data_IF_495629912481
#
_entry.id   IF_495629912481
#
_cell.length_a   1.000
_cell.length_b   1.000
_cell.length_c   1.000
_cell.angle_alpha   90.00
_cell.angle_beta   90.00
_cell.angle_gamma   90.00
#
_symmetry.space_group_name_H-M   'P 1'
#
loop_
_entity.id
_entity.type
_entity.pdbx_description
1 polymer ?
#
# COMPACT_ATOMS: atom_id res chain seq x y z
N UNK A 1 6.82 -9.14 3.63
CA UNK A 1 5.55 -10.05 4.36
C UNK A 1 4.65 -11.51 3.65
N UNK A 2 4.54 -11.36 2.58
CA UNK A 2 4.33 -13.17 1.73
C UNK A 2 5.34 -13.95 2.07
N UNK A 3 6.11 -13.34 1.45
CA UNK A 3 7.26 -14.63 1.20
C UNK A 3 8.12 -14.89 2.11
N UNK A 4 7.78 -14.45 3.39
CA UNK A 4 8.83 -14.81 4.92
C UNK A 4 7.32 -15.91 5.52
N UNK A 5 6.27 -15.39 5.63
CA UNK A 5 5.32 -16.44 5.53
C UNK A 5 5.44 -17.75 4.99
N UNK A 6 5.48 -17.31 3.97
CA UNK A 6 5.93 -18.90 3.04
C UNK A 6 6.51 -19.23 3.14
N UNK A 7 7.97 -18.97 3.36
CA UNK A 7 9.38 -19.80 4.15
C UNK A 7 9.17 -20.38 5.37
N UNK A 8 8.63 -19.68 6.26
CA UNK A 8 8.51 -19.82 7.82
C UNK A 8 7.37 -20.58 8.22
N UNK A 9 6.31 -21.12 6.66
CA UNK A 9 4.90 -21.83 7.23
C UNK A 9 4.87 -22.58 5.57
N UNK A 10 6.14 -24.10 5.51
CA UNK A 10 5.71 -24.97 4.27
C UNK A 10 4.20 -25.05 4.10
N UNK A 11 3.37 -25.27 5.05
CA UNK A 11 2.21 -25.55 4.47
C UNK A 11 0.99 -24.72 4.02
N UNK A 12 1.85 -23.33 4.48
CA UNK A 12 0.56 -22.51 4.01
C UNK A 12 0.44 -21.89 2.90
N UNK A 13 -1.23 -21.50 2.73
CA UNK A 13 -1.22 -21.57 1.14
C UNK A 13 -1.94 -20.23 1.40
N UNK A 14 -0.99 -19.30 0.32
CA UNK A 14 -1.98 -17.61 0.52
C UNK A 14 -2.96 -17.55 -0.95
N UNK A 15 -4.11 -16.67 -0.20
CA UNK A 15 -4.92 -16.07 -1.30
C UNK A 15 -4.56 -14.54 -1.25
N UNK A 16 -3.94 -13.95 -2.04
CA UNK A 16 -3.20 -12.79 -2.50
C UNK A 16 -4.56 -11.60 -3.13
N UNK A 17 -4.84 -11.05 -2.58
CA UNK A 17 -5.96 -9.90 -3.18
C UNK A 17 -5.21 -8.95 -3.73
N UNK A 18 -4.75 -8.03 -4.38
CA UNK A 18 -4.13 -7.16 -4.97
C UNK A 18 -4.38 -6.14 -5.73
N UNK A 19 -4.19 -4.61 -5.76
CA UNK A 19 -4.14 -3.91 -7.13
C UNK A 19 -4.38 -4.40 -9.02
N UNK A 20 -4.75 -4.53 -9.83
CA UNK A 20 -4.87 -5.37 -10.80
C UNK A 20 -3.23 -5.24 -11.23
N UNK A 21 -3.09 -4.16 -11.48
CA UNK A 21 -1.46 -3.27 -11.44
C UNK A 21 -0.66 -3.89 -10.91
N UNK A 22 -0.79 -4.78 -9.85
CA UNK A 22 0.48 -5.35 -9.10
C UNK A 22 0.34 -7.07 -9.30
N UNK A 23 -0.68 -7.67 -9.82
CA UNK A 23 -0.41 -8.84 -10.17
C UNK A 23 0.47 -9.34 -11.19
N UNK A 24 1.12 -8.89 -11.87
CA UNK A 24 2.70 -9.17 -12.63
C UNK A 24 3.59 -9.19 -11.60
N UNK A 25 3.84 -7.94 -10.82
CA UNK A 25 4.83 -7.99 -10.06
C UNK A 25 4.55 -9.34 -8.71
N UNK A 26 3.47 -9.19 -8.08
CA UNK A 26 3.29 -10.34 -6.90
C UNK A 26 3.64 -11.26 -7.82
N UNK A 27 3.25 -11.97 -8.87
CA UNK A 27 3.11 -12.96 -9.33
C UNK A 27 5.27 -13.31 -9.33
N UNK A 28 6.03 -12.40 -10.14
CA UNK A 28 7.18 -12.32 -10.54
C UNK A 28 7.92 -12.55 -9.35
N UNK A 29 7.86 -11.79 -8.40
CA UNK A 29 8.06 -11.83 -6.81
C UNK A 29 8.07 -13.13 -5.94
N UNK A 30 6.92 -14.42 -5.94
CA UNK A 30 6.25 -15.01 -5.28
C UNK A 30 6.62 -15.93 -5.92
N UNK A 31 7.01 -16.15 -7.64
CA UNK A 31 7.49 -17.14 -8.18
C UNK A 31 7.91 -18.71 -7.95
N UNK A 32 8.47 -18.65 -7.23
CA UNK A 32 9.15 -19.79 -6.30
C UNK A 32 7.99 -20.57 -5.23
N UNK A 33 6.90 -19.69 -5.33
CA UNK A 33 5.83 -20.26 -3.96
C UNK A 33 4.44 -20.13 -4.83
N UNK A 34 3.99 -20.23 -6.33
CA UNK A 34 3.08 -20.06 -6.98
C UNK A 34 2.17 -21.34 -6.85
N UNK A 35 2.69 -22.59 -6.74
CA UNK A 35 1.85 -23.43 -6.00
C UNK A 35 1.39 -23.55 -4.77
N UNK A 36 1.18 -22.93 -3.89
CA UNK A 36 1.03 -22.34 -2.57
C UNK A 36 0.43 -21.04 -2.32
N UNK A 37 -0.20 -20.18 -3.90
CA UNK A 37 -0.36 -18.73 -4.03
C UNK A 37 -1.21 -18.38 -5.28
N UNK A 38 -2.45 -18.33 -4.82
CA UNK A 38 -3.35 -17.98 -5.64
C UNK A 38 -3.58 -15.97 -5.83
N UNK A 39 -3.32 -15.69 -6.67
CA UNK A 39 -3.69 -14.37 -7.12
C UNK A 39 -4.94 -13.86 -7.65
N UNK A 40 -5.44 -13.41 -6.99
CA UNK A 40 -6.58 -12.38 -7.35
C UNK A 40 -6.41 -11.05 -7.84
N UNK A 41 -7.73 -10.13 -8.73
CA UNK A 41 -7.77 -8.74 -8.46
C UNK A 41 -8.24 -8.50 -7.92
N UNK A 42 -8.07 -7.08 -6.61
CA UNK A 42 -8.67 -6.55 -6.12
C UNK A 42 -8.72 -5.04 -5.65
N UNK A 43 -9.51 -3.85 -5.82
CA UNK A 43 -9.40 -2.36 -5.91
C UNK A 43 -10.61 -2.43 -4.60
N UNK A 44 -9.64 -1.62 -3.65
CA UNK A 44 -10.80 -0.79 -2.78
C UNK A 44 -9.80 0.12 -2.60
N UNK A 45 -9.92 1.75 -2.96
CA UNK A 45 -9.55 3.08 -2.42
C UNK A 45 -10.36 3.66 -3.20
N UNK A 46 -9.68 4.87 -2.45
CA UNK A 46 -10.30 6.64 -3.41
C UNK A 46 -8.84 7.07 -3.80
N UNK A 47 -9.54 7.93 -4.67
CA UNK A 47 -8.21 9.00 -5.47
C UNK A 47 -8.66 9.80 -4.89
N UNK A 48 -6.95 9.95 -4.75
CA UNK A 48 -6.23 11.46 -4.31
C UNK A 48 -6.31 12.72 -5.77
N UNK A 49 -7.53 13.46 -6.08
CA UNK A 49 -7.42 14.40 -7.30
C UNK A 49 -6.15 15.24 -6.66
N UNK A 50 -5.28 15.56 -7.89
CA UNK A 50 -3.95 16.06 -7.55
C UNK A 50 -4.24 17.41 -9.00
N UNK A 51 -4.23 18.56 -8.46
CA UNK A 51 -4.09 19.72 -9.46
C UNK A 51 -2.82 19.44 -10.08
N UNK A 52 -2.39 19.18 -11.24
CA UNK A 52 -0.94 19.69 -11.60
C UNK A 52 -0.89 20.98 -12.17
N UNK A 53 -1.70 21.61 -12.69
CA UNK A 53 -1.64 23.22 -12.60
C UNK A 53 -1.06 23.58 -11.56
N UNK A 54 -1.94 23.77 -10.52
CA UNK A 54 -1.34 24.37 -9.27
C UNK A 54 -0.23 23.12 -8.46
N UNK A 55 -0.19 22.75 -8.75
CA UNK A 55 1.07 21.69 -8.14
C UNK A 55 0.48 21.18 -6.20
N UNK A 56 -0.76 20.83 -6.17
CA UNK A 56 -1.47 20.77 -5.08
C UNK A 56 -2.71 19.95 -5.40
N UNK A 57 -3.37 18.97 -4.06
CA UNK A 57 -4.68 18.26 -3.98
C UNK A 57 -5.18 19.03 -3.87
N UNK A 58 -6.10 18.67 -5.04
CA UNK A 58 -7.66 18.95 -5.12
C UNK A 58 -8.27 18.34 -4.05
N UNK A 59 -8.84 19.70 -2.68
CA UNK A 59 -9.28 18.78 -1.33
C UNK A 59 -10.68 18.58 -1.90
N UNK A 60 -11.33 18.95 -2.94
CA UNK A 60 -13.16 19.13 -3.45
C UNK A 60 -13.47 17.79 -3.86
N UNK A 61 -12.32 17.50 -4.79
CA UNK A 61 -12.15 16.23 -5.66
C UNK A 61 -12.22 14.92 -4.80
N UNK A 62 -10.94 15.34 -3.90
CA UNK A 62 -10.66 14.36 -3.15
C UNK A 62 -11.82 13.74 -2.01
N UNK A 63 -12.06 14.57 -1.51
CA UNK A 63 -13.44 14.36 -0.49
C UNK A 63 -14.44 13.52 -1.34
N UNK A 64 -14.75 13.96 -2.34
CA UNK A 64 -15.86 13.71 -3.26
C UNK A 64 -15.47 12.23 -3.36
N UNK A 65 -14.41 11.75 -3.67
CA UNK A 65 -13.68 10.50 -3.64
C UNK A 65 -13.73 9.75 -2.74
N UNK A 66 -13.53 9.78 -1.54
CA UNK A 66 -13.33 9.41 -0.07
C UNK A 66 -14.96 8.93 -0.44
N UNK A 67 -15.93 9.99 0.15
CA UNK A 67 -16.96 9.98 0.03
C UNK A 67 -17.78 8.80 -0.71
N UNK A 68 -17.89 8.46 -1.88
CA UNK A 68 -18.36 7.47 -2.61
C UNK A 68 -17.54 6.09 -2.21
N UNK A 69 -16.61 6.43 -2.14
CA UNK A 69 -15.66 4.92 -1.49
C UNK A 69 -16.34 4.37 -0.21
N UNK A 70 -16.39 5.58 0.80
CA UNK A 70 -17.26 4.67 2.11
C UNK A 70 -18.61 4.40 2.14
N UNK A 71 -19.68 5.02 0.70
CA UNK A 71 -20.64 4.46 0.53
C UNK A 71 -20.86 2.79 0.16
N UNK A 72 -19.69 2.85 -1.08
CA UNK A 72 -19.49 1.39 -1.23
C UNK A 72 -18.69 0.29 -0.27
N UNK A 73 -17.99 0.52 1.05
CA UNK A 73 -17.23 0.08 1.71
C UNK A 73 -17.89 -1.71 1.88
N UNK A 74 -18.84 -1.39 2.26
CA UNK A 74 -19.81 -2.48 3.23
C UNK A 74 -20.37 -3.35 2.36
N UNK A 75 -21.12 -3.17 0.70
CA UNK A 75 -21.04 -3.79 -0.38
C UNK A 75 -20.22 -4.68 -0.57
N UNK A 76 -18.99 -3.85 -0.58
CA UNK A 76 -17.76 -4.66 -1.23
C UNK A 76 -17.58 -5.42 0.13
N UNK A 77 -17.31 -5.39 1.05
CA UNK A 77 -17.11 -6.43 2.16
C UNK A 77 -17.76 -7.69 2.36
N UNK A 78 -19.51 -7.51 1.90
CA UNK A 78 -20.06 -8.59 1.70
C UNK A 78 -19.45 -9.63 0.40
N UNK A 79 -19.75 -8.91 -0.95
CA UNK A 79 -18.90 -9.09 -1.89
C UNK A 79 -18.14 -10.47 -1.94
N UNK A 80 -16.48 -9.69 -0.70
CA UNK A 80 -15.86 -10.53 -0.76
C UNK A 80 -15.53 -11.73 0.18
N UNK A 81 -16.42 -11.38 1.42
CA UNK A 81 -17.17 -12.54 1.95
C UNK A 81 -17.69 -13.57 1.53
N UNK A 82 -18.72 -13.16 0.34
CA UNK A 82 -19.20 -14.47 -0.55
C UNK A 82 -17.94 -15.16 -1.59
N UNK A 83 -16.51 -14.93 -1.73
CA UNK A 83 -15.76 -15.15 -2.30
C UNK A 83 -14.47 -16.04 -1.50
N UNK A 84 -15.00 -15.37 -0.11
CA UNK A 84 -13.67 -16.23 0.87
C UNK A 84 -13.78 -17.72 0.51
N UNK A 85 -12.46 -18.28 0.62
CA UNK A 85 -12.31 -19.41 -0.01
C UNK A 85 -12.15 -20.78 1.34
N UNK A 86 -12.93 -22.07 1.21
CA UNK A 86 -13.33 -23.00 2.42
C UNK A 86 -11.74 -22.49 2.98
N UNK A 87 -11.64 -23.13 4.17
CA UNK A 87 -10.57 -23.38 5.33
C UNK A 87 -9.42 -22.22 5.22
N UNK A 88 -9.76 -20.93 5.00
CA UNK A 88 -9.13 -19.22 5.60
C UNK A 88 -9.03 -19.76 7.02
N UNK A 89 -7.84 -19.43 7.70
CA UNK A 89 -7.90 -19.51 8.95
C UNK A 89 -7.19 -18.19 9.79
N UNK A 90 -7.23 -17.55 9.15
CA UNK A 90 -7.15 -15.52 9.77
C UNK A 90 -7.28 -14.79 8.00
N UNK A 91 -7.43 -13.34 8.23
CA UNK A 91 -7.13 -12.68 7.33
C UNK A 91 -6.04 -11.47 7.55
N UNK A 92 -5.35 -11.02 6.80
CA UNK A 92 -4.16 -10.24 6.72
C UNK A 92 -4.26 -9.17 5.59
N UNK A 93 -4.64 -7.75 6.35
CA UNK A 93 -4.31 -6.54 5.31
C UNK A 93 -3.50 -5.41 5.91
N UNK A 94 -3.03 -5.09 4.51
CA UNK A 94 -2.62 -3.67 4.52
C UNK A 94 -3.28 -2.79 4.18
N UNK A 95 -4.04 -1.92 4.98
CA UNK A 95 -4.64 -1.37 5.39
C UNK A 95 -6.11 -0.98 4.81
N UNK A 96 -6.37 -2.16 4.04
CA UNK A 96 -7.61 -2.63 2.97
C UNK A 96 -8.71 -2.61 4.60
N UNK A 97 -9.88 -1.67 4.51
CA UNK A 97 -10.90 -1.84 5.87
C UNK A 97 -12.27 -3.03 5.87
N UNK A 98 -12.43 -3.17 4.37
CA UNK A 98 -13.52 -4.34 4.40
C UNK A 98 -12.65 -5.59 4.62
N UNK A 99 -11.46 -5.67 5.24
CA UNK A 99 -10.74 -7.05 4.93
C UNK A 99 -11.03 -7.28 6.60
N UNK A 100 -11.26 -6.17 7.75
CA UNK A 100 -11.38 -6.39 8.86
C UNK A 100 -13.24 -6.94 8.79
N UNK A 101 -13.84 -6.30 8.32
CA UNK A 101 -15.06 -6.52 8.62
C UNK A 101 -15.40 -8.33 7.87
N UNK A 102 -14.94 -8.47 6.94
CA UNK A 102 -14.65 -9.99 5.93
C UNK A 102 -14.38 -10.87 7.26
N UNK A 103 -13.05 -10.90 7.67
CA UNK A 103 -12.75 -11.15 8.87
C UNK A 103 -13.59 -11.43 10.06
N UNK A 104 -14.02 -10.29 10.58
CA UNK A 104 -15.34 -10.72 11.65
C UNK A 104 -16.56 -11.36 11.15
N UNK A 105 -16.78 -11.23 10.27
CA UNK A 105 -18.10 -11.84 9.29
C UNK A 105 -18.17 -13.50 9.22
N UNK A 106 -16.56 -13.76 8.88
CA UNK A 106 -16.51 -15.16 8.83
C UNK A 106 -15.84 -15.39 9.91
N UNK A 107 -16.05 -14.80 11.33
CA UNK A 107 -15.37 -15.08 12.59
C UNK A 107 -13.75 -15.75 12.51
N UNK A 108 -13.26 -14.85 11.62
CA UNK A 108 -11.88 -15.50 11.59
C UNK A 108 -10.82 -14.01 11.92
N UNK A 109 -9.34 -14.01 12.25
CA UNK A 109 -8.86 -13.45 13.35
C UNK A 109 -8.53 -12.70 12.20
N UNK A 110 -8.72 -11.13 12.07
CA UNK A 110 -8.43 -10.03 11.24
C UNK A 110 -7.21 -9.01 11.81
N UNK A 111 -6.38 -9.08 10.95
CA UNK A 111 -4.62 -8.69 11.32
C UNK A 111 -4.21 -7.32 10.63
N UNK A 112 -4.75 -6.51 11.03
CA UNK A 112 -3.37 -5.07 10.14
C UNK A 112 -2.09 -4.89 10.19
N UNK A 113 -1.41 -5.03 9.01
CA UNK A 113 0.12 -4.65 9.00
C UNK A 113 0.15 -3.28 8.55
N UNK A 114 0.40 -2.53 9.29
CA UNK A 114 0.86 -0.89 8.20
C UNK A 114 1.32 0.19 9.81
N UNK A 115 2.10 1.43 8.94
CA UNK A 115 2.20 2.32 9.20
C UNK A 115 1.30 3.38 9.38
N UNK A 116 -0.10 3.43 8.67
CA UNK A 116 -0.79 4.16 9.05
C UNK A 116 -2.23 4.00 8.46
N UNK A 117 -3.43 4.72 8.02
CA UNK A 117 -4.81 3.85 7.64
C UNK A 117 -5.41 4.53 6.36
N UNK A 118 -6.29 3.92 6.00
CA UNK A 118 -7.18 5.37 5.10
C UNK A 118 -7.89 6.32 5.92
N UNK A 119 -8.45 5.41 7.51
CA UNK A 119 -8.85 6.68 8.11
C UNK A 119 -7.99 7.77 8.82
N UNK A 120 -6.94 7.67 8.51
CA UNK A 120 -6.21 9.16 9.02
C UNK A 120 -5.94 9.69 7.58
N UNK A 121 -5.76 9.43 6.41
CA UNK A 121 -5.96 9.82 5.34
C UNK A 121 -6.77 10.39 4.94
N UNK A 122 -8.21 9.56 5.04
CA UNK A 122 -9.56 10.53 4.96
C UNK A 122 -9.89 11.74 5.74
N UNK A 123 -9.30 11.53 7.29
CA UNK A 123 -9.71 12.71 8.20
C UNK A 123 -9.23 14.11 7.91
N UNK A 124 -8.23 14.01 6.60
CA UNK A 124 -7.20 15.24 5.86
C UNK A 124 -8.08 15.85 4.78
N UNK A 125 -9.50 15.29 4.52
CA UNK A 125 -10.46 16.08 3.58
C UNK A 125 -11.93 15.67 4.10
N UNK A 126 -12.06 14.95 4.94
CA UNK A 126 -13.72 14.71 5.34
C UNK A 126 -13.77 15.16 7.20
N UNK A 127 -14.79 15.27 7.49
CA UNK A 127 -15.28 15.43 8.72
C UNK A 127 -15.23 14.05 10.09
N UNK A 128 -14.97 14.15 10.94
CA UNK A 128 -15.36 12.77 12.00
C UNK A 128 -16.72 12.06 12.00
N UNK A 129 -17.73 12.48 11.25
CA UNK A 129 -19.27 11.97 10.95
C UNK A 129 -18.90 11.11 9.81
N UNK A 130 -18.61 11.72 9.16
CA UNK A 130 -18.71 11.46 7.35
C UNK A 130 -17.46 9.78 7.24
N UNK A 131 -16.06 9.80 8.23
CA UNK A 131 -15.56 8.92 8.17
C UNK A 131 -15.46 7.98 9.45
N UNK A 132 -16.96 7.92 9.88
CA UNK A 132 -17.09 7.32 10.65
C UNK A 132 -17.39 5.45 10.12
N UNK A 133 -18.05 5.47 9.28
CA UNK A 133 -17.71 3.83 8.48
C UNK A 133 -16.51 3.25 8.53
N UNK A 134 -15.63 3.79 8.14
CA UNK A 134 -13.90 3.62 8.11
C UNK A 134 -13.55 2.96 9.00
N UNK A 135 -13.91 4.09 10.40
CA UNK A 135 -13.37 4.14 12.11
C UNK A 135 -13.71 2.48 12.30
N UNK A 136 -15.50 2.24 12.16
CA UNK A 136 -16.21 0.98 12.49
C UNK A 136 -15.69 -0.17 11.93
N UNK A 137 -15.07 -0.20 10.64
CA UNK A 137 -14.22 -0.78 9.90
C UNK A 137 -13.03 -1.23 10.45
N UNK A 138 -12.29 -0.63 11.00
CA UNK A 138 -10.87 -0.49 11.77
C UNK A 138 -10.74 -1.17 13.02
N UNK A 139 -11.86 -0.69 13.64
CA UNK A 139 -12.50 -1.29 15.09
C UNK A 139 -12.52 -2.62 15.09
N UNK A 140 -13.13 -2.97 13.86
CA UNK A 140 -13.25 -4.71 14.12
C UNK A 140 -11.94 -5.42 13.62
N UNK A 141 -10.95 -5.17 13.74
CA UNK A 141 -9.30 -5.67 13.19
C UNK A 141 -9.03 -6.35 14.82
N UNK A 142 -8.47 -7.51 14.80
CA UNK A 142 -8.31 -7.96 16.22
C UNK A 142 -6.75 -7.36 16.51
N UNK A 143 -6.09 -7.28 15.88
CA UNK A 143 -4.53 -6.68 15.79
C UNK A 143 -4.61 -5.97 15.07
N UNK A 144 -3.15 -5.11 15.00
CA UNK A 144 -2.28 -4.22 14.39
C UNK A 144 -0.87 -4.45 14.72
N UNK A 145 0.08 -5.25 13.40
CA UNK A 145 1.15 -4.64 13.40
C UNK A 145 1.64 -3.75 13.08
N UNK A 146 2.15 -3.11 13.87
CA UNK A 146 2.31 -1.25 13.80
C UNK A 146 4.11 -1.14 13.11
N UNK A 147 3.96 -0.66 12.34
CA UNK A 147 5.38 -0.46 11.29
C UNK A 147 5.85 1.12 12.74
N UNK A 148 7.35 0.97 12.49
CA UNK A 148 7.91 2.43 12.65
C UNK A 148 7.51 3.29 11.72
N UNK A 149 7.62 4.56 11.73
CA UNK A 149 7.00 5.90 11.55
C UNK A 149 5.76 6.17 11.05
N UNK A 150 4.67 4.85 11.94
CA UNK A 150 3.26 5.12 11.85
C UNK A 150 3.15 6.76 12.87
N UNK A 151 1.84 7.24 12.69
CA UNK A 151 1.15 8.51 13.03
C UNK A 151 1.08 8.24 14.58
N UNK A 152 0.40 6.52 14.93
CA UNK A 152 0.25 5.99 15.77
C UNK A 152 -0.98 6.03 16.86
N UNK A 153 -1.27 7.44 16.81
CA UNK A 153 -2.36 7.93 17.79
C UNK A 153 -4.03 7.86 17.16
N UNK A 154 -4.00 7.59 15.88
CA UNK A 154 -5.01 8.03 15.71
C UNK A 154 -5.90 6.69 14.36
N UNK A 155 -5.15 5.69 14.33
CA UNK A 155 -5.45 4.34 13.72
C UNK A 155 -6.60 3.77 15.08
N UNK A 156 -7.98 3.71 14.25
CA UNK A 156 -9.07 2.85 15.51
C UNK A 156 -8.80 1.58 15.75
N UNK A 157 -7.46 1.02 15.69
CA UNK A 157 -7.07 -0.30 16.50
C UNK A 157 -6.80 -0.74 17.57
N UNK A 158 -7.62 -1.18 18.59
CA UNK A 158 -7.53 -1.25 19.99
C UNK A 158 -6.08 -1.82 20.39
N UNK A 159 -6.28 -3.30 19.61
CA UNK A 159 -4.62 -3.76 20.35
C UNK A 159 -3.66 -3.20 18.57
N UNK A 160 -2.63 -3.26 19.51
CA UNK A 160 -1.41 -2.55 18.18
C UNK A 160 -0.16 -3.08 19.11
N UNK A 161 1.01 -4.16 18.02
CA UNK A 161 2.14 -5.03 18.55
C UNK A 161 3.32 -4.07 17.94
N UNK A 162 4.13 -3.29 18.14
CA UNK A 162 5.06 -2.49 17.43
C UNK A 162 6.05 -3.38 16.61
N UNK A 163 6.33 -3.09 15.46
CA UNK A 163 6.62 -4.68 14.29
C UNK A 163 8.09 -4.15 13.76
N UNK A 164 8.69 -2.91 13.90
CA UNK A 164 9.98 -2.31 13.65
C UNK A 164 9.46 -1.71 12.14
N UNK A 165 10.89 -1.56 11.49
CA UNK A 165 10.88 -1.12 9.57
C UNK A 165 10.74 -2.79 9.47
N UNK A 166 10.02 -2.79 8.14
CA UNK A 166 9.72 -3.86 7.55
C UNK A 166 10.54 -3.29 6.37
N UNK A 167 11.58 -4.03 5.84
CA UNK A 167 12.36 -3.71 4.68
C UNK A 167 12.55 -5.28 4.18
N UNK A 168 13.01 -5.11 2.85
CA UNK A 168 13.80 -6.79 1.88
C UNK A 168 14.99 -6.60 2.60
N UNK A 169 15.72 -7.60 2.77
CA UNK A 169 17.25 -7.50 2.80
C UNK A 169 18.17 -6.81 1.93
N UNK A 170 18.54 -6.60 2.30
CA UNK A 170 19.58 -5.73 1.25
C UNK A 170 21.07 -6.85 0.32
N UNK A 171 20.61 -6.75 -0.96
CA UNK A 171 21.87 -7.56 -1.84
C UNK A 171 22.99 -6.85 -1.83
N UNK A 172 24.21 -6.65 -0.68
CA UNK A 172 25.21 -6.11 -0.84
C UNK A 172 25.67 -6.20 -2.23
N UNK A 173 26.07 -7.16 -3.12
CA UNK A 173 27.01 -6.90 -4.13
C UNK A 173 25.90 -6.20 -5.32
N UNK A 174 24.63 -6.58 -5.04
CA UNK A 174 23.82 -5.44 -6.21
C UNK A 174 24.16 -4.24 -5.70
N UNK A 175 23.82 -3.63 -4.39
CA UNK A 175 24.48 -2.18 -4.06
C UNK A 175 25.83 -2.16 -4.15
N UNK A 176 26.81 -2.55 -4.12
CA UNK A 176 27.93 -2.35 -4.88
C UNK A 176 28.09 -2.10 -6.23
N UNK A 177 27.31 -3.00 -7.29
CA UNK A 177 27.47 -2.78 -8.93
C UNK A 177 26.66 -0.93 -9.16
N UNK A 178 25.47 -1.40 -8.31
CA UNK A 178 24.79 0.18 -8.43
C UNK A 178 25.83 1.28 -8.15
N UNK A 179 26.40 1.10 -7.08
CA UNK A 179 27.42 2.43 -5.98
C UNK A 179 28.46 2.86 -7.26
N UNK A 180 29.32 1.39 -8.44
CA UNK A 180 29.96 1.73 -9.04
C UNK A 180 29.56 1.99 -10.62
N UNK A 181 28.07 1.84 -10.99
CA UNK A 181 27.57 1.89 -11.90
C UNK A 181 26.96 3.38 -12.01
N UNK A 182 27.01 3.96 -10.61
CA UNK A 182 26.07 5.41 -10.74
C UNK A 182 26.85 6.65 -9.62
N UNK A 183 28.37 6.10 -9.45
CA UNK A 183 29.01 6.87 -8.89
C UNK A 183 29.67 7.87 -9.70
N UNK A 184 29.44 8.86 -10.05
CA UNK A 184 30.29 10.11 -10.57
C UNK A 184 30.81 10.61 -9.64
N UNK A 185 32.15 10.78 -9.35
CA UNK A 185 32.67 11.46 -8.30
C UNK A 185 32.59 13.00 -8.40
N UNK A 186 32.07 13.91 -9.24
CA UNK A 186 31.64 15.25 -8.62
C UNK A 186 30.56 15.57 -8.83
N UNK A 187 29.34 14.39 -9.40
CA UNK A 187 27.79 15.59 -9.48
C UNK A 187 27.24 14.62 -8.29
N UNK A 188 26.51 15.18 -7.04
CA UNK A 188 25.42 14.28 -6.57
C UNK A 188 24.16 13.40 -6.74
N UNK A 189 24.33 12.06 -6.54
CA UNK A 189 22.62 11.71 -7.03
C UNK A 189 21.79 12.37 -6.71
N UNK A 190 20.96 12.09 -7.18
CA UNK A 190 19.28 12.50 -6.76
C UNK A 190 18.62 11.49 -7.31
N UNK A 191 18.24 10.50 -6.29
CA UNK A 191 17.04 9.43 -6.49
C UNK A 191 15.91 9.76 -6.23
N UNK A 192 14.94 9.96 -7.59
CA UNK A 192 13.34 10.47 -7.90
C UNK A 192 12.77 9.20 -7.49
N UNK A 193 11.52 9.16 -6.72
CA UNK A 193 10.61 7.94 -6.99
C UNK A 193 9.05 8.52 -6.32
N UNK A 194 8.52 9.00 -6.94
CA UNK A 194 7.30 9.48 -6.77
C UNK A 194 5.90 8.85 -7.83
N UNK A 195 5.35 8.34 -6.53
CA UNK A 195 4.04 7.43 -6.66
C UNK A 195 3.86 7.51 -8.56
N UNK A 196 3.31 6.64 -9.13
CA UNK A 196 2.15 6.83 -10.21
C UNK A 196 1.14 7.72 -11.04
N UNK A 197 0.69 8.35 -9.40
CA UNK A 197 -0.34 9.74 -9.84
C UNK A 197 0.53 11.10 -10.02
N UNK A 198 1.91 11.59 -10.21
CA UNK A 198 2.67 12.43 -10.89
C UNK A 198 3.37 12.34 -11.97
N UNK A 199 3.48 13.15 -12.42
CA UNK A 199 4.36 13.67 -13.60
C UNK A 199 5.21 14.68 -13.28
N UNK A 200 6.32 13.83 -13.83
CA UNK A 200 7.41 14.94 -13.42
C UNK A 200 8.14 15.96 -14.74
N UNK A 201 7.22 15.97 -15.70
CA UNK A 201 7.62 16.84 -17.19
C UNK A 201 7.70 18.33 -16.52
N UNK A 202 7.05 18.69 -15.41
CA UNK A 202 7.16 19.91 -14.83
C UNK A 202 8.03 20.33 -13.96
N UNK A 203 9.15 19.45 -14.06
CA UNK A 203 9.80 19.69 -12.79
C UNK A 203 11.39 20.34 -13.31
N UNK A 204 11.41 21.54 -12.90
CA UNK A 204 13.08 22.01 -13.15
C UNK A 204 13.98 21.21 -12.32
N UNK A 205 14.78 20.50 -13.19
CA UNK A 205 15.83 19.46 -12.57
C UNK A 205 17.21 20.69 -12.65
N UNK A 206 17.93 20.58 -11.69
CA UNK A 206 19.14 21.47 -11.51
C UNK A 206 20.44 20.44 -12.01
N UNK A 207 21.05 21.73 -13.39
CA UNK A 207 22.19 21.21 -13.45
C UNK A 207 23.14 20.52 -12.77
N UNK A 208 23.15 20.68 -11.37
CA UNK A 208 24.28 20.19 -10.81
C UNK A 208 24.08 18.74 -10.34
N UNK A 209 23.13 18.17 -10.84
CA UNK A 209 22.46 16.91 -9.81
C UNK A 209 22.81 15.61 -10.96
N UNK A 210 22.75 14.57 -10.77
CA UNK A 210 22.65 13.43 -11.59
C UNK A 210 21.56 12.85 -10.75
N UNK A 211 20.35 12.44 -11.63
CA UNK A 211 18.80 11.97 -11.77
C UNK A 211 19.14 10.34 -11.95
N UNK A 212 18.59 9.53 -10.91
CA UNK A 212 17.93 8.32 -11.13
C UNK A 212 16.66 8.21 -10.74
N UNK A 213 15.95 7.51 -11.94
CA UNK A 213 14.38 7.82 -11.70
C UNK A 213 13.62 6.18 -11.50
N UNK A 214 12.48 6.35 -10.70
CA UNK A 214 12.02 4.75 -11.27
C UNK A 214 11.38 4.34 -12.33
N UNK A 215 11.13 3.23 -12.99
CA UNK A 215 10.77 3.05 -14.25
C UNK A 215 9.15 3.35 -14.10
N UNK A 216 8.52 4.04 -15.13
CA UNK A 216 7.13 4.16 -15.77
C UNK A 216 7.32 5.46 -15.38
N UNK A 217 8.41 6.53 -14.87
CA UNK A 217 8.21 7.82 -14.26
C UNK A 217 8.49 8.39 -16.18
N UNK A 218 7.98 9.90 -16.58
CA UNK A 218 8.48 10.09 -17.50
C UNK A 218 9.09 11.38 -17.19
N UNK A 219 10.82 10.97 -17.55
CA UNK A 219 11.64 12.36 -17.62
C UNK A 219 11.24 13.47 -17.51
N UNK A 220 11.19 14.36 -17.30
CA UNK A 220 11.53 16.18 -17.61
C UNK A 220 11.96 15.76 -19.17
N UNK A 221 11.61 16.82 -19.88
CA UNK A 221 11.93 16.88 -21.68
C UNK A 221 13.91 17.56 -21.23
N UNK A 222 14.36 16.96 -22.04
CA UNK A 222 15.87 17.16 -22.24
C UNK A 222 16.71 16.26 -20.93
N UNK A 223 16.51 15.20 -20.16
CA UNK A 223 17.20 13.94 -19.97
C UNK A 223 16.94 13.06 -20.59
N UNK A 224 18.45 12.47 -20.79
CA UNK A 224 18.34 11.31 -21.49
C UNK A 224 19.15 10.21 -20.83
#
# INVERSE_FOLDING_TARGET
>A
MSEALLEVQPDLHLVLRCHPGQLEFAGNYLRRFLARVELTPFVSQFQIAFDEANWCIDNALTRQSVLRWIAELSQTAVGEQARLPAGIRAVISDIVPEAFAVAKQAGLPGIGVSNYTWYEVAAGFCGPGEIEPLRTMYEQADLLLNYELSTGAAIPIRSKIPAGLICRPFNDSRIAEIRIRYKQPERPLIFLSVGGALSLERIGLCEDFDYLYTRGINPPAGIT
#
